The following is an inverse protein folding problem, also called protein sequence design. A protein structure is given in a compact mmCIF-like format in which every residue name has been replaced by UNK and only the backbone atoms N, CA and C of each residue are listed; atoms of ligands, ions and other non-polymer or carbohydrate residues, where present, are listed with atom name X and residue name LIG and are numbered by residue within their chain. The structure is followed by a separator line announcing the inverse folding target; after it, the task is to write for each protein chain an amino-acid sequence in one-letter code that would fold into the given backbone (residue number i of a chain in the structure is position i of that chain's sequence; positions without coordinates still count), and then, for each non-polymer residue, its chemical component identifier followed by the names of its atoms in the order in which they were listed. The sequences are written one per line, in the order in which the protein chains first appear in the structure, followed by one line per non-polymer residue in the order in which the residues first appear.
data_IF_928821870191
#
_entry.id   IF_928821870191
#
_cell.length_a   1.000
_cell.length_b   1.000
_cell.length_c   1.000
_cell.angle_alpha   90.00
_cell.angle_beta   90.00
_cell.angle_gamma   90.00
#
_symmetry.space_group_name_H-M   'P 1'
#
loop_
_entity.id
_entity.type
_entity.pdbx_description
1 polymer ?
#
# COMPACT_ATOMS: atom_id res chain seq x y z
N UNK A 1 18.13 22.05 -4.50
CA UNK A 1 17.43 21.77 -2.99
C UNK A 1 17.25 20.77 -3.25
N UNK A 2 16.88 19.38 -2.24
CA UNK A 2 16.35 18.53 -2.33
C UNK A 2 15.39 19.02 -1.06
N UNK A 3 14.13 18.16 -1.09
CA UNK A 3 12.64 18.46 -0.80
C UNK A 3 12.82 17.19 0.27
N UNK A 4 12.99 16.84 1.03
CA UNK A 4 13.46 15.91 2.02
C UNK A 4 11.08 16.27 2.73
N UNK A 5 11.10 14.73 3.19
CA UNK A 5 9.66 15.10 4.00
C UNK A 5 10.45 15.79 5.37
N UNK A 6 9.51 16.09 5.76
CA UNK A 6 9.58 16.00 7.51
C UNK A 6 9.51 14.87 8.21
N UNK A 7 9.69 14.88 9.35
CA UNK A 7 9.56 13.87 10.15
C UNK A 7 8.22 12.84 10.34
N UNK A 8 7.43 14.47 10.49
CA UNK A 8 5.80 14.14 10.61
C UNK A 8 4.75 13.56 9.11
N UNK A 9 5.38 14.40 8.23
CA UNK A 9 5.16 14.10 6.94
C UNK A 9 5.62 12.68 6.45
N UNK A 10 6.59 12.39 6.79
CA UNK A 10 6.96 10.69 6.89
C UNK A 10 6.50 10.33 7.69
N UNK A 11 5.86 10.22 8.23
CA UNK A 11 5.10 9.07 9.61
C UNK A 11 3.72 8.95 8.60
N UNK A 12 3.31 10.16 8.26
CA UNK A 12 2.07 9.97 7.94
C UNK A 12 1.70 9.55 7.13
N UNK A 13 2.90 9.38 6.02
CA UNK A 13 3.00 8.89 4.41
C UNK A 13 2.72 7.42 4.68
N UNK A 14 4.11 6.77 5.66
CA UNK A 14 4.58 5.92 5.69
C UNK A 14 3.02 4.84 6.77
N UNK A 15 2.38 5.41 7.68
CA UNK A 15 1.43 4.84 8.22
C UNK A 15 -0.05 4.69 6.97
N UNK A 16 0.13 5.38 6.26
CA UNK A 16 -1.12 5.55 4.87
C UNK A 16 -0.37 4.49 3.72
N UNK A 17 0.75 4.06 3.58
CA UNK A 17 1.35 3.19 2.23
C UNK A 17 1.72 1.72 3.50
N UNK A 18 1.68 1.37 4.70
CA UNK A 18 1.25 0.41 5.14
C UNK A 18 0.04 -0.37 5.05
N UNK A 19 -0.85 0.84 5.08
CA UNK A 19 -2.52 0.28 4.85
C UNK A 19 -2.57 -0.23 3.51
N UNK A 20 -1.82 0.92 2.59
CA UNK A 20 -1.66 0.73 1.29
C UNK A 20 -1.62 -0.40 0.88
N UNK A 21 -0.85 -1.06 1.20
CA UNK A 21 0.09 -2.47 0.47
C UNK A 21 -0.48 -3.62 1.34
N UNK A 22 -1.03 -3.39 2.42
CA UNK A 22 -1.88 -4.69 3.03
C UNK A 22 -3.57 -4.62 2.21
N UNK A 23 -3.82 -3.58 1.37
CA UNK A 23 -5.03 -3.43 0.95
C UNK A 23 -4.95 -3.77 -0.99
N UNK A 24 -3.83 -3.59 -0.71
CA UNK A 24 -3.74 -4.14 -2.09
C UNK A 24 -2.97 -5.56 -2.73
N UNK A 25 -2.18 -6.04 -1.19
CA UNK A 25 -2.10 -7.53 -1.51
C UNK A 25 -3.03 -8.82 -1.35
N UNK A 26 -3.93 -7.80 -0.97
CA UNK A 26 -5.42 -8.64 -0.86
C UNK A 26 -5.97 -8.77 -2.15
N UNK A 27 -5.38 -7.91 -3.12
CA UNK A 27 -5.90 -8.37 -4.74
C UNK A 27 -7.06 -7.75 -4.82
N UNK A 28 -7.39 -6.46 -4.12
CA UNK A 28 -9.16 -5.68 -4.37
C UNK A 28 -8.29 -4.82 -5.44
N UNK A 29 -7.35 -4.44 -5.51
CA UNK A 29 -7.07 -3.43 -6.97
C UNK A 29 -7.29 -3.83 -8.44
N UNK A 30 -8.24 -3.18 -8.59
CA UNK A 30 -8.37 -4.09 -10.03
C UNK A 30 -7.06 -3.34 -11.02
N UNK A 31 -6.59 -4.87 -12.06
CA UNK A 31 -5.48 -4.69 -12.91
C UNK A 31 -5.23 -4.03 -13.39
N UNK A 32 -6.56 -2.96 -14.12
CA UNK A 32 -6.36 -2.08 -15.00
C UNK A 32 -5.80 -0.33 -14.56
N UNK A 33 -5.64 -0.46 -12.94
CA UNK A 33 -5.62 0.72 -12.10
C UNK A 33 -4.22 0.58 -11.13
N UNK A 34 -3.72 -1.14 -11.84
CA UNK A 34 -2.29 -1.28 -11.04
C UNK A 34 -1.50 -0.13 -11.42
N UNK A 35 -0.79 0.20 -10.69
CA UNK A 35 0.78 0.93 -10.92
C UNK A 35 1.90 -0.30 -10.81
N UNK A 36 3.00 0.20 -10.70
CA UNK A 36 4.29 -0.56 -10.97
C UNK A 36 4.48 -1.48 -9.39
N UNK A 37 4.09 -0.22 -8.55
CA UNK A 37 4.18 -1.02 -7.10
C UNK A 37 3.15 -2.21 -6.55
N UNK A 38 1.98 -1.60 -7.12
CA UNK A 38 0.62 -3.12 -7.07
C UNK A 38 1.33 -4.07 -7.80
N UNK A 39 2.17 -4.38 -9.08
CA UNK A 39 2.44 -5.30 -9.73
C UNK A 39 3.64 -5.89 -8.96
N UNK A 40 4.26 -5.37 -8.24
CA UNK A 40 5.37 -6.05 -7.08
C UNK A 40 4.60 -6.51 -6.00
N UNK A 41 4.14 -5.80 -5.46
CA UNK A 41 3.15 -6.34 -4.21
C UNK A 41 2.56 -8.03 -4.35
N UNK A 42 1.37 -7.80 -5.93
CA UNK A 42 1.12 -8.51 -6.40
C UNK A 42 1.97 -9.95 -6.58
N UNK A 43 3.37 -9.77 -6.95
CA UNK A 43 4.46 -11.00 -6.86
C UNK A 43 5.05 -11.46 -5.78
N UNK A 44 4.75 -11.05 -4.78
CA UNK A 44 4.78 -11.55 -3.40
C UNK A 44 3.86 -13.01 -3.35
N UNK A 45 4.33 -13.82 -2.72
CA UNK A 45 3.79 -15.08 -1.88
C UNK A 45 2.92 -14.73 -1.18
N UNK A 46 2.06 -14.74 -0.94
CA UNK A 46 0.61 -14.72 -0.11
C UNK A 46 1.24 -15.68 1.31
N UNK A 47 1.92 -14.80 2.41
CA UNK A 47 1.48 -15.36 3.54
C UNK A 47 0.40 -15.63 3.78
N UNK A 48 -0.21 -16.84 4.20
CA UNK A 48 -1.38 -17.59 4.35
C UNK A 48 -2.11 -16.75 5.28
N UNK A 49 -1.99 -16.16 5.98
CA UNK A 49 -2.87 -15.17 6.73
C UNK A 49 -2.72 -13.80 6.62
N UNK A 50 -3.68 -13.03 6.77
CA UNK A 50 -4.11 -11.50 6.65
C UNK A 50 -3.94 -10.72 7.98
N UNK A 51 -2.60 -10.66 8.78
CA UNK A 51 -2.30 -10.40 9.83
C UNK A 51 -1.85 -8.55 9.93
N UNK A 52 -2.48 -7.78 8.97
CA UNK A 52 -2.04 -6.57 9.02
C UNK A 52 -3.12 -5.92 8.62
N UNK A 53 -3.71 -4.81 9.25
CA UNK A 53 -4.84 -4.11 9.19
C UNK A 53 -4.74 -2.97 7.59
N UNK A 54 -5.68 -3.15 6.92
CA UNK A 54 -5.90 -2.62 5.45
C UNK A 54 -6.58 -1.45 6.04
N UNK A 55 -6.88 -0.34 4.93
CA UNK A 55 -7.52 0.47 4.72
C UNK A 55 -8.92 0.08 3.90
N UNK A 56 -10.08 1.03 3.93
CA UNK A 56 -10.94 0.48 3.22
C UNK A 56 -10.71 0.89 1.46
N UNK A 57 -11.78 0.55 0.65
CA UNK A 57 -11.53 0.34 -0.13
C UNK A 57 -11.60 1.80 -1.15
N UNK A 58 -12.23 2.86 -0.32
CA UNK A 58 -12.27 4.26 -1.24
C UNK A 58 -11.13 4.73 -0.65
N UNK A 59 -10.57 4.64 0.24
CA UNK A 59 -9.36 5.52 0.11
C UNK A 59 -8.11 4.28 -0.19
N UNK A 60 -8.48 3.35 -0.70
CA UNK A 60 -7.36 2.54 -1.67
C UNK A 60 -7.35 2.60 -2.64
N UNK A 61 -8.48 3.16 -3.34
CA UNK A 61 -8.05 3.70 -4.75
C UNK A 61 -7.54 4.79 -4.95
#
# INVERSE_FOLDING_TARGET
MSRELTKEQQDWLEHWLELWGAWVYSGRLEKRMSSMIAQWMESGEPSGYPTRPMCNDDDGM
#
